data_IF_612194461068
#
_entry.id   IF_612194461068
#
_cell.length_a   1.000
_cell.length_b   1.000
_cell.length_c   1.000
_cell.angle_alpha   90.00
_cell.angle_beta   90.00
_cell.angle_gamma   90.00
#
_symmetry.space_group_name_H-M   'P 1'
#
loop_
_entity.id
_entity.type
_entity.pdbx_description
1 polymer ?
#
# COMPACT_ATOMS: atom_id res chain seq x y z
N UNK A 1 65.36 -5.51 1.36
CA UNK A 1 65.75 -5.70 0.38
C UNK A 1 65.63 -7.09 -0.66
N UNK A 2 65.88 -6.92 -1.99
CA UNK A 2 65.67 -6.63 -3.22
C UNK A 2 64.20 -6.53 -3.64
N UNK A 3 63.37 -5.73 -4.38
CA UNK A 3 63.79 -5.25 -5.41
C UNK A 3 62.66 -5.15 -6.66
N UNK A 4 61.79 -3.81 -6.87
CA UNK A 4 60.90 -3.95 -7.93
C UNK A 4 61.15 -4.41 -8.67
N UNK A 5 59.58 -5.20 -9.86
CA UNK A 5 59.77 -4.95 -11.52
C UNK A 5 58.48 -4.14 -11.56
N UNK A 6 58.19 -3.30 -12.33
CA UNK A 6 57.61 -2.69 -12.96
C UNK A 6 57.37 -3.34 -14.48
N UNK A 7 56.33 -3.24 -14.95
CA UNK A 7 56.07 -3.75 -16.61
C UNK A 7 55.16 -3.20 -16.66
N UNK A 8 54.69 -1.57 -17.49
CA UNK A 8 53.90 -0.96 -18.28
C UNK A 8 54.04 -2.09 -19.35
N UNK A 9 52.92 -2.17 -20.20
CA UNK A 9 52.59 -2.54 -21.44
C UNK A 9 51.36 -1.25 -21.49
N UNK A 10 51.16 -0.06 -22.16
CA UNK A 10 50.03 0.44 -23.65
C UNK A 10 50.02 -0.52 -24.79
N UNK A 11 48.79 0.19 -25.01
CA UNK A 11 48.62 0.04 -26.48
C UNK A 11 46.83 0.57 -26.61
N UNK A 12 47.13 1.61 -26.77
CA UNK A 12 46.57 2.42 -27.90
C UNK A 12 45.54 1.81 -29.03
N UNK A 13 44.88 3.10 -28.86
CA UNK A 13 43.74 3.31 -30.22
C UNK A 13 43.44 2.59 -31.41
N UNK A 14 42.33 2.55 -31.60
CA UNK A 14 41.76 2.44 -33.02
C UNK A 14 40.52 2.96 -33.15
N UNK A 15 40.36 3.96 -33.55
CA UNK A 15 39.23 4.82 -34.07
C UNK A 15 38.96 4.26 -35.69
N UNK A 16 38.07 3.84 -35.99
CA UNK A 16 37.17 3.61 -37.21
C UNK A 16 35.76 3.97 -37.68
N UNK A 17 35.75 5.27 -38.05
CA UNK A 17 34.78 6.09 -38.46
C UNK A 17 34.13 5.52 -40.21
N UNK A 18 33.39 4.96 -39.97
CA UNK A 18 32.61 4.67 -41.83
C UNK A 18 31.39 5.50 -41.59
N UNK A 19 31.18 6.54 -42.05
CA UNK A 19 30.01 7.64 -43.15
C UNK A 19 29.85 6.67 -44.47
N UNK A 20 28.45 6.94 -44.77
CA UNK A 20 27.96 7.30 -46.07
C UNK A 20 26.67 5.71 -46.39
N UNK A 21 26.06 6.05 -46.90
CA UNK A 21 25.24 6.96 -48.10
C UNK A 21 23.94 6.81 -47.82
N UNK A 22 23.23 8.50 -48.50
CA UNK A 22 22.38 8.58 -48.85
C UNK A 22 21.14 7.79 -49.14
N UNK A 23 19.81 8.45 -48.67
CA UNK A 23 18.46 8.04 -49.63
C UNK A 23 17.60 8.74 -49.27
N UNK A 24 17.42 9.86 -50.23
CA UNK A 24 16.59 10.73 -50.57
C UNK A 24 15.27 10.82 -51.03
N UNK A 25 13.99 11.13 -50.65
CA UNK A 25 12.85 11.78 -50.88
C UNK A 25 11.88 10.98 -50.22
N UNK A 26 10.76 11.16 -49.64
CA UNK A 26 10.08 12.57 -49.92
C UNK A 26 9.03 13.13 -48.89
N UNK A 27 8.93 14.51 -49.28
CA UNK A 27 8.15 15.25 -48.28
C UNK A 27 6.50 14.88 -48.81
N UNK A 28 5.71 14.39 -47.84
CA UNK A 28 4.13 14.88 -47.58
C UNK A 28 3.94 15.36 -46.54
N UNK A 29 3.66 16.69 -46.83
CA UNK A 29 2.80 17.60 -45.68
C UNK A 29 1.30 17.19 -45.57
N UNK A 30 1.07 16.34 -44.49
CA UNK A 30 -0.54 16.83 -43.79
C UNK A 30 -0.57 17.55 -43.04
N UNK A 31 -1.75 18.23 -43.55
CA UNK A 31 -2.35 19.26 -42.57
C UNK A 31 -2.28 18.79 -40.64
N UNK A 32 -2.19 19.99 -39.86
CA UNK A 32 -2.74 19.59 -38.74
C UNK A 32 -4.33 20.09 -38.46
N UNK A 33 -4.93 19.80 -38.00
CA UNK A 33 -6.15 20.19 -37.63
C UNK A 33 -6.14 20.66 -36.73
N UNK A 34 -6.20 22.01 -36.10
CA UNK A 34 -6.36 22.90 -35.46
C UNK A 34 -7.97 22.90 -34.66
N UNK A 35 -8.02 21.93 -33.34
CA UNK A 35 -9.02 22.06 -32.90
C UNK A 35 -8.98 22.96 -31.72
N UNK A 36 -10.27 24.39 -32.23
CA UNK A 36 -10.81 25.18 -30.96
C UNK A 36 -10.53 24.47 -29.66
N UNK A 37 -10.19 25.44 -28.66
CA UNK A 37 -10.61 25.23 -27.59
C UNK A 37 -11.78 26.19 -27.39
N UNK A 38 -13.02 25.26 -26.94
CA UNK A 38 -14.52 25.92 -26.38
C UNK A 38 -14.57 25.05 -24.76
N UNK A 39 -13.82 26.34 -23.98
CA UNK A 39 -13.84 25.93 -22.92
C UNK A 39 -15.70 26.28 -22.23
N UNK A 40 -16.37 24.73 -22.32
CA UNK A 40 -17.81 24.79 -21.39
C UNK A 40 -17.29 24.34 -20.19
N UNK A 41 -17.85 25.03 -19.16
CA UNK A 41 -18.01 25.14 -17.99
C UNK A 41 -19.41 24.31 -17.79
N UNK A 42 -19.42 23.12 -17.28
CA UNK A 42 -20.27 22.20 -17.28
C UNK A 42 -20.35 21.95 -15.82
N UNK A 43 -21.22 22.67 -15.14
CA UNK A 43 -21.12 22.23 -12.98
C UNK A 43 -21.76 21.07 -13.41
N UNK A 44 -20.51 19.77 -13.25
CA UNK A 44 -21.06 18.73 -13.08
C UNK A 44 -21.41 19.11 -11.09
N UNK A 45 -23.23 18.88 -11.04
CA UNK A 45 -23.54 18.83 -9.52
C UNK A 45 -22.88 17.31 -9.55
N UNK A 46 -22.05 16.87 -8.33
CA UNK A 46 -22.19 15.75 -8.58
C UNK A 46 -23.66 15.48 -7.44
N UNK A 47 -24.53 14.61 -8.09
CA UNK A 47 -25.47 13.98 -7.68
C UNK A 47 -24.67 12.72 -6.42
N UNK A 48 -25.20 13.12 -5.45
CA UNK A 48 -24.99 11.66 -4.33
C UNK A 48 -26.09 10.83 -4.72
N UNK A 49 -26.10 10.28 -5.86
CA UNK A 49 -27.01 9.11 -5.97
C UNK A 49 -26.93 8.51 -4.35
N UNK A 50 -28.19 8.50 -3.23
CA UNK A 50 -27.71 7.57 -1.99
C UNK A 50 -28.02 6.11 -3.46
N UNK A 51 -26.83 5.22 -3.30
CA UNK A 51 -27.25 3.92 -3.30
C UNK A 51 -28.80 3.17 -2.64
N UNK A 52 -29.65 3.11 -2.60
CA UNK A 52 -31.21 2.97 -2.17
C UNK A 52 -30.57 1.13 -2.33
N UNK A 53 -30.33 0.44 -0.93
CA UNK A 53 -30.08 -0.94 -1.84
C UNK A 53 -31.73 -1.30 -2.12
N UNK A 54 -31.30 -2.43 -3.16
CA UNK A 54 -32.66 -2.65 -3.59
C UNK A 54 -33.30 -3.56 -2.19
N UNK A 55 -34.72 -2.73 -2.53
CA UNK A 55 -35.89 -3.74 -1.62
C UNK A 55 -36.53 -4.49 -2.43
N UNK A 56 -36.30 -5.13 -2.07
CA UNK A 56 -36.66 -6.30 -2.54
C UNK A 56 -37.43 -7.20 -1.35
N UNK A 57 -38.63 -6.43 -1.33
CA UNK A 57 -39.71 -7.06 -0.48
C UNK A 57 -40.50 -7.96 -1.20
N UNK A 58 -39.81 -9.19 -2.12
CA UNK A 58 -40.64 -10.42 -1.63
C UNK A 58 -41.01 -10.72 -0.45
N UNK A 59 -41.95 -11.61 -0.29
CA UNK A 59 -42.42 -11.97 1.08
C UNK A 59 -41.77 -12.76 1.41
N UNK A 60 -40.93 -12.34 2.65
CA UNK A 60 -39.63 -13.24 3.37
C UNK A 60 -40.81 -14.35 4.14
N UNK A 61 -40.39 -15.57 3.88
CA UNK A 61 -41.21 -16.98 4.21
C UNK A 61 -40.78 -17.07 5.28
N UNK A 62 -41.91 -17.70 5.75
CA UNK A 62 -42.00 -17.94 7.53
C UNK A 62 -40.68 -18.62 7.40
N UNK A 63 -40.40 -19.63 6.86
CA UNK A 63 -39.14 -20.70 7.02
C UNK A 63 -37.81 -19.51 7.05
N UNK A 64 -38.20 -18.21 5.95
CA UNK A 64 -36.59 -17.64 5.87
C UNK A 64 -36.48 -16.37 7.17
N UNK A 65 -38.05 -16.57 7.98
CA UNK A 65 -37.76 -15.54 9.06
C UNK A 65 -36.92 -16.16 10.58
N UNK A 66 -37.62 -17.77 10.36
CA UNK A 66 -37.05 -18.34 11.26
C UNK A 66 -35.97 -18.66 11.33
N UNK A 67 -34.87 -18.85 9.86
CA UNK A 67 -33.60 -19.15 9.43
C UNK A 67 -32.99 -17.81 9.86
N UNK A 68 -33.73 -16.56 9.60
CA UNK A 68 -32.92 -15.19 10.26
C UNK A 68 -32.71 -14.87 11.52
N UNK A 69 -33.43 -15.47 12.38
CA UNK A 69 -33.64 -15.36 13.85
C UNK A 69 -32.51 -16.21 14.45
N UNK A 70 -32.26 -17.57 13.70
CA UNK A 70 -31.21 -18.54 14.15
C UNK A 70 -30.43 -17.97 13.94
N UNK A 71 -29.94 -16.99 12.74
CA UNK A 71 -28.71 -16.86 12.25
C UNK A 71 -28.31 -15.24 13.11
N UNK A 72 -29.27 -14.20 13.49
CA UNK A 72 -29.08 -13.48 14.62
C UNK A 72 -28.82 -13.90 15.43
N UNK A 73 -29.09 -14.88 16.49
CA UNK A 73 -28.82 -15.84 17.69
C UNK A 73 -27.28 -15.78 18.01
N UNK A 74 -26.77 -16.32 16.52
CA UNK A 74 -25.27 -16.18 16.49
C UNK A 74 -24.59 -15.33 15.93
N UNK A 75 -24.71 -14.81 14.85
CA UNK A 75 -23.98 -14.12 13.99
C UNK A 75 -24.78 -12.39 14.72
N UNK A 76 -23.62 -11.33 14.42
CA UNK A 76 -23.31 -9.87 15.29
C UNK A 76 -23.22 -9.20 13.67
N UNK A 77 -23.84 -8.12 13.53
CA UNK A 77 -23.72 -7.01 12.18
C UNK A 77 -22.37 -6.93 12.90
N UNK A 78 -21.33 -6.33 11.50
CA UNK A 78 -19.91 -5.70 11.56
C UNK A 78 -20.31 -4.44 12.81
N UNK A 79 -19.13 -4.38 13.67
CA UNK A 79 -19.51 -3.21 14.48
C UNK A 79 -19.62 -1.87 13.49
N UNK A 80 -19.96 -0.77 13.88
CA UNK A 80 -20.14 0.54 13.00
C UNK A 80 -18.78 1.36 13.38
N UNK A 81 -18.42 2.72 13.04
CA UNK A 81 -17.64 3.75 13.66
C UNK A 81 -17.13 3.81 14.86
N UNK A 82 -18.44 3.91 15.56
CA UNK A 82 -19.03 4.51 16.97
C UNK A 82 -18.28 3.34 17.75
N UNK A 83 -18.98 2.36 16.99
CA UNK A 83 -18.66 0.77 18.12
C UNK A 83 -17.25 0.75 18.46
N UNK A 84 -16.29 0.60 16.74
CA UNK A 84 -15.47 0.48 16.63
C UNK A 84 -14.43 1.48 17.76
N UNK A 85 -15.00 2.78 17.85
CA UNK A 85 -13.97 3.70 18.76
C UNK A 85 -14.25 3.03 20.59
N UNK A 86 -15.18 2.56 20.33
CA UNK A 86 -15.24 1.80 21.95
C UNK A 86 -14.47 0.58 22.19
N UNK A 87 -13.84 -0.11 21.24
CA UNK A 87 -13.66 -1.66 21.31
C UNK A 87 -12.06 -1.01 21.20
N UNK A 88 -11.59 -0.40 19.79
CA UNK A 88 -10.17 0.23 19.67
C UNK A 88 -9.99 2.25 19.37
N UNK A 89 -10.24 3.13 20.36
CA UNK A 89 -9.73 3.94 20.75
C UNK A 89 -8.68 5.06 19.07
N UNK A 90 -9.32 5.70 18.21
CA UNK A 90 -8.03 6.10 17.67
C UNK A 90 -8.72 7.35 17.25
N UNK A 91 -7.64 8.12 16.97
CA UNK A 91 -7.95 9.41 16.54
C UNK A 91 -7.93 9.74 14.78
N UNK A 92 -8.63 11.00 14.20
CA UNK A 92 -8.78 11.15 12.75
C UNK A 92 -7.54 11.59 11.90
N UNK A 93 -6.74 11.69 12.86
CA UNK A 93 -4.90 12.01 12.60
C UNK A 93 -4.56 10.64 12.29
N UNK A 94 -4.56 9.56 13.17
CA UNK A 94 -3.98 8.58 13.31
C UNK A 94 -4.37 7.67 12.25
N UNK A 95 -5.67 7.92 11.62
CA UNK A 95 -6.52 7.33 10.61
C UNK A 95 -5.94 7.95 8.76
N UNK A 96 -5.89 9.12 9.25
CA UNK A 96 -5.03 9.70 7.71
C UNK A 96 -3.70 9.25 8.20
N UNK A 97 -3.12 9.48 8.80
CA UNK A 97 -1.27 9.26 8.97
C UNK A 97 -1.46 7.55 8.45
N UNK A 98 -2.14 6.30 9.03
CA UNK A 98 -2.33 4.99 8.63
C UNK A 98 -2.54 4.69 6.86
N UNK A 99 -3.31 5.19 6.78
CA UNK A 99 -3.66 5.73 5.34
C UNK A 99 -2.61 5.72 4.19
N UNK A 100 -1.97 7.16 4.72
CA UNK A 100 -0.83 7.16 3.92
C UNK A 100 0.35 6.32 4.23
N UNK A 101 0.52 5.85 5.43
CA UNK A 101 1.66 5.04 5.81
C UNK A 101 1.41 3.86 4.90
N UNK A 102 -0.27 3.14 4.55
CA UNK A 102 -0.51 1.85 4.08
C UNK A 102 0.10 1.66 2.27
N UNK A 103 -0.04 3.33 2.07
CA UNK A 103 0.48 3.28 0.29
C UNK A 103 2.21 4.16 0.37
N UNK A 104 2.35 3.91 1.69
CA UNK A 104 4.21 4.03 1.87
C UNK A 104 5.24 3.10 1.34
N UNK A 105 5.87 3.39 0.12
CA UNK A 105 6.91 2.20 -0.52
C UNK A 105 8.10 2.52 -0.18
N UNK A 106 8.42 3.92 0.44
CA UNK A 106 9.45 3.64 1.39
C UNK A 106 9.84 2.60 2.80
N UNK A 107 8.70 3.02 3.01
CA UNK A 107 8.56 2.25 4.36
C UNK A 107 9.38 0.62 4.49
N UNK A 108 9.79 0.38 3.04
CA UNK A 108 10.21 -1.03 2.84
C UNK A 108 11.64 -0.92 2.35
N UNK A 109 12.72 -1.54 2.71
CA UNK A 109 14.15 -1.88 2.00
C UNK A 109 14.27 -0.92 0.54
N UNK A 110 14.04 -1.51 0.02
CA UNK A 110 13.49 -1.22 -1.87
C UNK A 110 13.20 0.09 -2.29
N UNK A 111 12.22 0.89 -0.93
CA UNK A 111 11.25 1.82 -1.33
C UNK A 111 10.46 1.53 -2.52
N UNK A 112 9.41 -0.04 -2.87
CA UNK A 112 9.28 -0.46 -4.17
C UNK A 112 8.14 -1.46 -3.36
N UNK A 113 7.77 -1.56 -1.58
CA UNK A 113 6.85 -2.45 -1.47
C UNK A 113 5.89 -1.47 -0.53
N UNK A 114 4.74 -1.44 -0.80
CA UNK A 114 4.05 -1.14 0.51
C UNK A 114 2.96 -1.87 1.02
N UNK A 115 2.03 -1.79 1.78
CA UNK A 115 1.14 -2.90 2.58
C UNK A 115 0.23 -3.17 1.56
N UNK A 116 -0.13 -1.91 0.41
CA UNK A 116 -1.02 -2.07 -0.56
C UNK A 116 -0.45 -3.15 -1.40
N UNK A 117 0.41 -3.54 -1.71
CA UNK A 117 1.63 -4.26 -2.72
C UNK A 117 0.70 -5.49 -2.57
N UNK A 118 0.28 -5.69 -1.51
CA UNK A 118 0.04 -7.66 -0.88
C UNK A 118 -1.01 -7.30 -0.93
N UNK A 119 -1.73 -6.12 0.14
CA UNK A 119 -3.67 -6.34 0.66
C UNK A 119 -3.91 -5.40 -0.37
N UNK A 120 -3.88 -5.24 -1.50
CA UNK A 120 -4.68 -3.99 -2.30
C UNK A 120 -6.29 -3.98 -2.22
N UNK A 121 -6.50 -2.98 -1.62
CA UNK A 121 -8.00 -2.35 -1.49
C UNK A 121 -8.66 -2.30 -2.38
N UNK A 122 -8.34 -1.69 -3.21
CA UNK A 122 -9.35 -2.34 -4.58
C UNK A 122 -9.62 -3.85 -4.89
N UNK A 123 -9.43 -4.50 -4.47
CA UNK A 123 -9.56 -6.13 -4.74
C UNK A 123 -9.69 -6.79 -3.91
N UNK A 124 -10.47 -5.90 -2.42
CA UNK A 124 -10.76 -6.19 -1.17
C UNK A 124 -9.69 -6.91 -0.20
N UNK A 125 -8.57 -5.95 -0.30
CA UNK A 125 -7.54 -5.99 0.90
C UNK A 125 -6.67 -7.38 0.59
N UNK A 126 -6.65 -8.02 -0.47
CA UNK A 126 -5.72 -9.29 -1.16
C UNK A 126 -5.18 -8.89 -2.53
N UNK A 127 -3.64 -9.20 -3.13
CA UNK A 127 -3.10 -9.42 -4.32
C UNK A 127 -3.98 -10.73 -5.35
N UNK A 128 -4.86 -11.02 -4.71
CA UNK A 128 -5.54 -12.45 -5.68
C UNK A 128 -3.91 -13.48 -5.99
N UNK A 129 -2.91 -13.03 -5.58
CA UNK A 129 -1.76 -14.37 -5.78
C UNK A 129 -1.87 -15.19 -5.02
N UNK A 130 -1.31 -16.83 -5.08
CA UNK A 130 -0.84 -17.44 -4.25
C UNK A 130 -0.34 -17.30 -2.97
N UNK A 131 1.51 -16.70 -3.07
CA UNK A 131 1.48 -15.78 -2.48
C UNK A 131 2.66 -14.45 -3.05
N UNK A 132 2.42 -13.90 -1.95
CA UNK A 132 2.76 -12.35 -2.31
C UNK A 132 4.14 -12.27 -3.60
N UNK A 133 4.58 -11.25 -3.73
CA UNK A 133 5.78 -11.01 -4.22
C UNK A 133 6.47 -9.46 -3.59
N UNK A 134 7.29 -9.85 -2.44
CA UNK A 134 8.36 -8.85 -1.84
C UNK A 134 9.22 -8.16 -2.51
N UNK A 135 10.22 -8.51 -1.54
CA UNK A 135 11.70 -7.41 -1.19
C UNK A 135 12.61 -8.43 -2.47
N UNK A 136 12.59 -7.81 -3.66
CA UNK A 136 13.88 -8.27 -4.67
C UNK A 136 12.49 -9.41 -5.24
N UNK A 137 11.71 -9.32 -5.23
CA UNK A 137 11.03 -10.39 -5.77
C UNK A 137 10.31 -11.53 -5.22
N UNK A 138 10.98 -11.67 -4.33
CA UNK A 138 10.85 -12.88 -3.41
C UNK A 138 9.49 -13.50 -3.00
N UNK A 139 9.14 -14.63 -2.76
CA UNK A 139 7.74 -14.93 -2.85
C UNK A 139 7.54 -15.04 -1.12
N UNK A 140 6.63 -15.26 -0.30
CA UNK A 140 6.10 -15.58 0.98
C UNK A 140 5.92 -16.87 1.11
N UNK A 141 5.47 -17.30 1.81
CA UNK A 141 5.40 -19.18 1.93
C UNK A 141 4.04 -19.41 2.06
N UNK A 142 2.89 -18.13 2.01
CA UNK A 142 1.68 -18.05 2.80
C UNK A 142 1.07 -17.35 1.91
N UNK A 143 -0.14 -17.14 1.52
CA UNK A 143 -1.41 -16.21 1.25
C UNK A 143 -1.20 -15.43 1.80
N UNK A 144 -1.50 -13.78 0.87
CA UNK A 144 -1.94 -12.77 1.98
C UNK A 144 -3.49 -12.57 1.88
N UNK A 145 -4.04 -12.84 3.42
CA UNK A 145 -5.72 -12.57 3.45
C UNK A 145 -6.04 -11.62 3.36
N UNK A 146 -7.23 -11.12 3.25
CA UNK A 146 -8.12 -9.37 3.93
C UNK A 146 -7.47 -8.97 4.87
N UNK A 147 -7.16 -7.54 4.58
CA UNK A 147 -6.73 -6.88 5.67
C UNK A 147 -8.17 -6.11 6.04
N UNK A 148 -9.06 -6.44 5.26
CA UNK A 148 -10.48 -5.50 5.76
C UNK A 148 -10.86 -6.62 7.10
N UNK A 149 -11.44 -5.75 7.80
CA UNK A 149 -12.28 -6.05 9.09
C UNK A 149 -10.87 -6.83 9.96
N UNK A 150 -9.76 -6.91 9.46
CA UNK A 150 -8.76 -7.18 10.58
C UNK A 150 -8.54 -7.21 11.34
N UNK A 151 -9.15 -6.26 12.51
CA UNK A 151 -9.34 -5.77 13.75
C UNK A 151 -10.33 -6.27 14.40
N UNK A 152 -11.05 -7.16 13.52
CA UNK A 152 -12.37 -7.76 14.42
C UNK A 152 -11.82 -9.12 14.34
N UNK A 153 -10.32 -9.66 14.55
CA UNK A 153 -10.26 -11.25 14.42
C UNK A 153 -9.30 -11.31 15.65
N UNK A 154 -9.60 -12.15 16.72
CA UNK A 154 -9.06 -12.94 17.67
C UNK A 154 -7.78 -12.78 17.65
N UNK A 155 -7.60 -12.80 16.61
CA UNK A 155 -5.49 -12.74 16.30
C UNK A 155 -5.05 -12.92 15.02
N UNK A 156 -3.98 -12.46 14.41
CA UNK A 156 -3.74 -12.18 13.65
C UNK A 156 -2.49 -13.31 12.75
N UNK A 157 -2.21 -13.26 11.63
CA UNK A 157 -1.52 -14.44 11.04
C UNK A 157 -2.63 -15.51 10.72
N UNK A 158 -1.96 -16.14 9.61
CA UNK A 158 -3.03 -17.68 9.47
C UNK A 158 -2.61 -18.43 11.02
N UNK A 159 -1.23 -18.03 11.73
CA UNK A 159 -1.29 -18.81 12.51
C UNK A 159 -1.30 -18.33 14.22
N UNK A 160 -1.83 -17.05 14.16
CA UNK A 160 -2.34 -16.43 15.46
C UNK A 160 -1.17 -15.93 16.36
N UNK A 161 -0.53 -15.72 15.65
CA UNK A 161 1.23 -15.34 16.27
C UNK A 161 0.96 -13.87 16.77
N UNK A 162 0.51 -12.84 16.59
CA UNK A 162 0.42 -11.92 17.10
C UNK A 162 -0.64 -11.67 17.60
N UNK A 163 -1.13 -10.95 18.64
CA UNK A 163 -2.56 -10.63 19.26
C UNK A 163 -3.34 -9.38 18.81
N UNK A 164 -2.90 -8.46 17.98
CA UNK A 164 -3.69 -7.86 17.35
C UNK A 164 -3.16 -7.31 16.09
N UNK A 165 -3.91 -6.16 15.37
CA UNK A 165 -3.11 -5.56 14.19
C UNK A 165 -2.00 -4.73 13.88
N UNK A 166 -1.77 -4.29 15.31
CA UNK A 166 -0.67 -3.26 15.62
C UNK A 166 0.44 -4.15 15.72
N UNK A 167 0.75 -5.06 16.56
CA UNK A 167 1.63 -6.19 16.44
C UNK A 167 1.94 -6.88 15.08
N UNK A 168 0.74 -7.17 14.21
CA UNK A 168 0.76 -7.84 12.82
C UNK A 168 1.38 -6.72 12.22
N UNK A 169 0.70 -5.65 12.12
CA UNK A 169 2.11 -4.39 11.00
C UNK A 169 3.66 -4.82 11.16
N UNK A 170 4.00 -4.68 12.11
CA UNK A 170 5.06 -4.60 12.47
C UNK A 170 5.85 -5.90 11.98
N UNK A 171 5.36 -7.19 11.79
CA UNK A 171 6.08 -8.08 11.55
C UNK A 171 6.46 -8.34 10.18
N UNK A 172 5.22 -7.81 8.75
CA UNK A 172 5.98 -7.48 7.54
C UNK A 172 7.37 -6.07 7.23
N UNK A 173 7.25 -5.00 7.91
CA UNK A 173 7.89 -4.23 8.08
C UNK A 173 9.82 -5.30 7.90
N UNK A 174 9.70 -5.57 9.07
CA UNK A 174 10.96 -6.83 9.17
C UNK A 174 11.05 -8.17 8.51
N UNK A 175 10.09 -8.48 7.63
CA UNK A 175 10.45 -9.79 7.40
C UNK A 175 11.30 -9.57 5.87
N UNK A 176 12.18 -10.42 6.14
CA UNK A 176 13.54 -10.02 5.04
C UNK A 176 12.65 -10.65 3.76
N UNK A 177 11.90 -11.16 3.29
CA UNK A 177 11.65 -11.81 2.09
C UNK A 177 10.12 -10.64 1.53
N UNK A 178 9.45 -9.66 2.53
CA UNK A 178 8.41 -8.35 2.20
C UNK A 178 8.91 -7.26 2.28
N UNK A 179 8.94 -6.56 3.19
CA UNK A 179 9.64 -5.14 3.37
C UNK A 179 11.01 -5.51 3.61
N UNK A 180 11.60 -6.43 4.01
CA UNK A 180 13.08 -6.67 4.53
C UNK A 180 13.88 -5.11 5.11
N UNK A 181 13.31 -4.62 6.23
CA UNK A 181 14.05 -3.40 6.90
C UNK A 181 14.71 -4.35 8.29
N UNK A 182 16.13 -4.35 8.04
CA UNK A 182 17.29 -4.98 8.81
C UNK A 182 16.60 -4.37 10.49
N UNK A 183 16.12 -3.23 11.19
CA UNK A 183 15.55 -3.32 12.15
C UNK A 183 14.30 -2.35 12.36
N UNK A 184 13.68 -2.24 13.11
CA UNK A 184 12.88 -1.67 13.99
C UNK A 184 13.40 0.49 13.86
N UNK A 185 14.11 0.11 13.89
CA UNK A 185 15.19 1.79 13.81
C UNK A 185 15.31 1.83 12.48
N UNK A 186 15.70 1.25 11.50
CA UNK A 186 15.40 1.15 10.06
C UNK A 186 14.51 1.60 9.53
N UNK A 187 13.27 1.16 9.87
CA UNK A 187 11.93 1.35 9.20
C UNK A 187 11.75 2.47 9.79
N UNK A 188 11.90 3.06 11.24
CA UNK A 188 11.52 4.18 11.76
C UNK A 188 12.03 5.51 11.13
N UNK A 189 13.39 5.42 10.64
CA UNK A 189 14.37 6.43 9.99
C UNK A 189 14.27 6.66 8.96
N UNK A 190 13.77 6.01 8.07
CA UNK A 190 13.20 6.61 6.56
C UNK A 190 12.36 7.31 6.71
N UNK A 191 11.23 7.06 7.52
CA UNK A 191 10.04 7.70 7.34
C UNK A 191 10.50 9.05 8.00
N UNK A 192 11.22 8.99 9.27
CA UNK A 192 11.53 10.23 10.09
C UNK A 192 12.25 11.32 9.13
N UNK A 193 13.17 10.65 8.04
CA UNK A 193 13.82 11.55 7.55
C UNK A 193 12.73 12.45 6.31
N UNK A 194 11.54 12.08 6.33
CA UNK A 194 10.79 12.93 5.66
C UNK A 194 9.85 13.82 6.34
N UNK A 195 10.67 15.33 6.09
CA UNK A 195 9.49 16.45 6.96
C UNK A 195 8.61 16.51 6.97
N UNK A 196 7.56 16.04 5.80
CA UNK A 196 5.75 16.28 5.95
C UNK A 196 5.54 14.87 7.07
N UNK A 197 6.40 14.09 7.16
CA UNK A 197 5.84 12.91 8.46
C UNK A 197 6.22 13.44 9.95
N UNK A 198 7.24 14.16 10.05
CA UNK A 198 7.13 14.60 11.28
C UNK A 198 6.14 15.42 11.91
N UNK A 199 5.56 16.23 11.06
CA UNK A 199 4.15 17.13 11.26
C UNK A 199 2.82 16.31 11.73
N UNK A 200 3.08 14.82 10.56
CA UNK A 200 1.68 14.30 10.81
C UNK A 200 1.71 12.95 12.10
N UNK A 201 2.94 12.83 12.49
CA UNK A 201 3.41 11.84 13.95
C UNK A 201 2.83 12.84 14.68
N UNK A 202 3.32 14.04 15.12
CA UNK A 202 3.24 14.95 16.31
C UNK A 202 1.55 15.10 16.28
N UNK A 203 0.99 15.32 15.05
CA UNK A 203 -0.79 15.59 15.04
C UNK A 203 -1.36 14.25 15.33
N UNK A 204 -0.91 12.77 15.04
CA UNK A 204 -1.38 11.66 15.61
C UNK A 204 -1.06 11.04 16.86
N UNK A 205 -0.25 11.97 17.04
CA UNK A 205 0.52 11.74 18.32
C UNK A 205 0.69 12.30 19.40
N UNK A 206 0.19 13.06 19.92
CA UNK A 206 0.96 14.55 20.53
C UNK A 206 1.45 14.71 21.87
N UNK A 207 1.37 13.19 22.25
CA UNK A 207 2.41 12.93 23.53
C UNK A 207 3.70 12.46 23.45
N UNK A 208 4.01 12.02 22.67
CA UNK A 208 5.13 11.98 22.15
C UNK A 208 5.60 12.26 20.81
N UNK A 209 5.04 12.86 19.21
CA UNK A 209 5.20 13.16 18.01
C UNK A 209 6.55 12.45 17.44
N UNK A 210 6.86 11.26 17.99
CA UNK A 210 7.65 10.77 17.31
C UNK A 210 7.74 9.81 16.09
N UNK A 211 8.03 10.03 15.48
CA UNK A 211 8.16 9.49 14.50
C UNK A 211 8.92 7.20 14.76
N UNK A 212 8.55 6.70 15.28
CA UNK A 212 8.70 5.50 16.04
C UNK A 212 8.29 4.25 15.52
N UNK A 213 8.73 2.80 15.66
CA UNK A 213 8.24 1.88 14.64
C UNK A 213 7.04 1.83 15.64
N UNK A 214 6.57 1.25 16.77
CA UNK A 214 5.74 1.37 17.58
C UNK A 214 4.26 2.77 16.90
N UNK A 215 4.66 3.68 17.06
CA UNK A 215 3.65 4.72 16.41
C UNK A 215 3.42 4.56 14.75
N UNK A 216 4.63 4.11 14.10
CA UNK A 216 4.10 3.62 12.39
C UNK A 216 3.31 2.38 12.76
N UNK A 217 3.30 1.39 13.66
CA UNK A 217 2.77 -0.06 14.00
C UNK A 217 1.32 0.44 13.83
N UNK A 218 0.91 1.44 15.11
CA UNK A 218 -0.15 1.79 15.62
C UNK A 218 -0.89 2.42 14.94
N UNK A 219 -0.41 3.76 13.73
CA UNK A 219 -0.99 4.23 12.69
C UNK A 219 -1.81 3.05 11.77
N UNK A 220 -1.09 1.85 11.30
CA UNK A 220 -1.24 0.60 10.64
C UNK A 220 -1.97 -0.55 11.14
N UNK A 221 -2.62 -0.10 12.15
CA UNK A 221 -3.55 -1.01 12.79
C UNK A 221 -4.68 -0.31 13.28
#
# INVERSE_FOLDING_TARGET
MPRLKLHQIALALAVSAALTACGEKTAQTTETPQAASAASAADTAASTAAVSAPQNSADVSAEDKALLERAQAVFKPLPDAAEMQKIRPFTEEQVKLGKQLWYETRLSKGNIVSCNSCHNLATAGVDNMPTSAGHKSQFGARNSPTALNAALLGSQFWDGRAADVEEQAGGPLLNPVEMANATEADAAAKIAGIPEYQEKFKAAFPEDGAVSFKNITAALG
#
